data_IF_878060732601
#
_entry.id   IF_878060732601
#
_cell.length_a   1.000
_cell.length_b   1.000
_cell.length_c   1.000
_cell.angle_alpha   90.00
_cell.angle_beta   90.00
_cell.angle_gamma   90.00
#
_symmetry.space_group_name_H-M   'P 1'
#
loop_
_entity.id
_entity.type
_entity.pdbx_description
1 polymer ?
#
# COMPACT_ATOMS: atom_id res chain seq x y z
N UNK A 1 -18.41 30.46 -37.32
CA UNK A 1 -18.73 29.94 -38.49
C UNK A 1 -19.55 28.85 -38.52
N UNK A 2 -20.92 29.35 -39.04
CA UNK A 2 -21.67 27.92 -39.39
C UNK A 2 -21.27 26.88 -40.36
N UNK A 3 -20.97 25.79 -40.24
CA UNK A 3 -20.55 24.57 -40.86
C UNK A 3 -21.27 24.09 -41.73
N UNK A 4 -22.73 24.41 -42.29
CA UNK A 4 -23.11 24.51 -43.65
C UNK A 4 -23.81 26.49 -44.20
N UNK A 5 -23.41 26.97 -45.07
CA UNK A 5 -23.62 27.73 -45.94
C UNK A 5 -24.86 28.26 -46.78
N UNK A 6 -24.94 27.08 -47.42
CA UNK A 6 -26.20 26.54 -48.58
C UNK A 6 -26.08 24.91 -47.94
N UNK A 7 -27.28 24.84 -48.07
CA UNK A 7 -28.35 23.26 -47.29
C UNK A 7 -28.55 22.62 -48.63
N UNK A 8 -28.58 23.31 -49.63
CA UNK A 8 -29.47 22.38 -51.52
C UNK A 8 -28.42 21.15 -51.68
N UNK A 9 -29.03 20.28 -52.38
CA UNK A 9 -28.13 19.40 -52.19
C UNK A 9 -27.27 19.67 -53.38
N UNK A 10 -25.95 20.08 -53.32
CA UNK A 10 -25.05 20.23 -54.80
C UNK A 10 -24.34 19.14 -54.49
N UNK A 11 -23.30 19.53 -55.71
CA UNK A 11 -21.76 18.80 -55.43
C UNK A 11 -20.96 18.97 -54.58
N UNK A 12 -21.31 20.63 -54.37
CA UNK A 12 -20.41 21.27 -53.40
C UNK A 12 -20.62 20.62 -52.06
N UNK A 13 -22.09 20.97 -51.74
CA UNK A 13 -22.80 20.56 -50.28
C UNK A 13 -22.22 18.95 -49.97
N UNK A 14 -22.69 17.88 -50.80
CA UNK A 14 -21.50 16.58 -51.02
C UNK A 14 -20.30 16.35 -50.44
N UNK A 15 -19.60 17.30 -51.19
CA UNK A 15 -18.63 17.49 -51.07
C UNK A 15 -18.11 18.01 -49.36
N UNK A 16 -18.65 18.49 -48.96
CA UNK A 16 -18.36 19.34 -47.59
C UNK A 16 -18.69 17.81 -46.57
N UNK A 17 -19.82 17.41 -46.84
CA UNK A 17 -20.63 16.75 -45.76
C UNK A 17 -19.32 15.48 -45.90
N UNK A 18 -18.95 14.87 -47.00
CA UNK A 18 -18.09 13.76 -47.40
C UNK A 18 -16.94 14.09 -46.26
N UNK A 19 -16.43 14.92 -46.68
CA UNK A 19 -14.81 16.33 -45.75
C UNK A 19 -15.33 15.85 -44.37
N UNK A 20 -16.11 16.69 -43.70
CA UNK A 20 -16.54 16.47 -42.38
C UNK A 20 -16.99 14.70 -41.93
N UNK A 21 -17.50 13.67 -42.73
CA UNK A 21 -16.94 12.78 -42.41
C UNK A 21 -16.11 12.15 -41.95
N UNK A 22 -15.40 12.31 -43.43
CA UNK A 22 -13.60 11.87 -43.12
C UNK A 22 -13.28 12.14 -41.09
N UNK A 23 -13.49 13.76 -41.07
CA UNK A 23 -12.74 14.55 -40.20
C UNK A 23 -13.39 13.74 -38.96
N UNK A 24 -14.41 13.11 -38.98
CA UNK A 24 -15.28 12.04 -37.79
C UNK A 24 -14.51 11.03 -37.57
N UNK A 25 -14.34 10.67 -38.70
CA UNK A 25 -13.66 9.09 -38.62
C UNK A 25 -12.13 9.05 -38.00
N UNK A 26 -11.51 10.22 -38.26
CA UNK A 26 -10.20 10.55 -37.64
C UNK A 26 -10.19 10.48 -36.19
N UNK A 27 -11.36 11.66 -35.78
CA UNK A 27 -11.68 12.12 -34.84
C UNK A 27 -12.18 10.70 -33.85
N UNK A 28 -12.72 9.56 -34.48
CA UNK A 28 -12.87 8.53 -33.68
C UNK A 28 -11.61 7.58 -33.59
N UNK A 29 -11.00 7.59 -34.37
CA UNK A 29 -9.57 6.58 -33.97
C UNK A 29 -8.61 7.42 -32.95
N UNK A 30 -9.12 9.12 -32.93
CA UNK A 30 -7.71 9.77 -31.76
C UNK A 30 -8.43 9.23 -30.39
N UNK A 31 -10.10 9.70 -30.48
CA UNK A 31 -10.73 9.47 -29.52
C UNK A 31 -10.44 7.78 -29.07
N UNK A 32 -10.51 6.70 -29.72
CA UNK A 32 -10.40 5.53 -29.40
C UNK A 32 -8.98 5.49 -28.94
N UNK A 33 -7.56 5.90 -29.33
CA UNK A 33 -6.58 5.99 -28.80
C UNK A 33 -6.38 6.76 -27.50
N UNK A 34 -6.92 8.02 -27.30
CA UNK A 34 -7.08 8.48 -26.48
C UNK A 34 -7.59 7.76 -24.81
N UNK A 35 -8.99 7.21 -25.28
CA UNK A 35 -9.66 6.26 -24.35
C UNK A 35 -8.55 5.13 -23.41
N UNK A 36 -8.52 4.47 -24.79
CA UNK A 36 -6.80 3.23 -24.03
C UNK A 36 -6.13 3.91 -23.81
N UNK A 37 -5.06 4.66 -24.01
CA UNK A 37 -4.56 5.49 -23.15
C UNK A 37 -4.41 5.93 -21.78
N UNK A 38 -6.08 6.29 -21.45
CA UNK A 38 -6.60 7.00 -20.04
C UNK A 38 -6.73 5.13 -19.20
N UNK A 39 -7.40 4.51 -20.20
CA UNK A 39 -7.57 3.22 -19.05
C UNK A 39 -6.05 2.36 -18.86
N UNK A 40 -5.13 2.31 -19.51
CA UNK A 40 -4.01 2.28 -19.05
C UNK A 40 -3.48 3.18 -17.97
N UNK A 41 -3.78 4.15 -17.99
CA UNK A 41 -3.52 5.03 -16.87
C UNK A 41 -4.31 4.66 -15.76
N UNK A 42 -5.17 4.76 -15.71
CA UNK A 42 -6.26 4.13 -14.84
C UNK A 42 -5.78 3.10 -13.88
N UNK A 43 -5.14 2.13 -14.94
CA UNK A 43 -4.49 0.71 -14.24
C UNK A 43 -3.06 1.59 -13.25
N UNK A 44 -2.38 1.75 -14.01
CA UNK A 44 -1.47 2.26 -13.03
C UNK A 44 -1.92 2.78 -11.90
N UNK A 45 -2.85 3.70 -11.61
CA UNK A 45 -3.26 4.26 -10.52
C UNK A 45 -3.83 3.11 -9.70
N UNK A 46 -4.43 2.31 -10.15
CA UNK A 46 -5.28 1.10 -9.21
C UNK A 46 -3.85 0.76 -8.46
N UNK A 47 -2.83 0.34 -9.53
CA UNK A 47 -1.84 -0.98 -8.91
C UNK A 47 -1.09 0.28 -7.86
N UNK A 48 -0.40 1.41 -8.20
CA UNK A 48 -0.24 2.06 -7.16
C UNK A 48 -0.81 2.48 -5.45
N UNK A 49 -2.31 2.29 -5.84
CA UNK A 49 -3.28 2.39 -4.84
C UNK A 49 -3.01 1.48 -3.89
N UNK A 50 -2.95 0.19 -4.33
CA UNK A 50 -2.83 -1.33 -4.23
C UNK A 50 -1.31 -1.24 -3.19
N UNK A 51 -0.47 -0.63 -4.00
CA UNK A 51 0.74 -0.87 -3.34
C UNK A 51 0.90 -0.01 -2.33
N UNK A 52 0.48 1.30 -1.99
CA UNK A 52 0.71 2.02 -0.83
C UNK A 52 -0.12 1.01 0.14
N UNK A 53 -1.41 0.76 -0.13
CA UNK A 53 -2.26 -0.60 1.05
C UNK A 53 -1.12 -1.96 1.36
N UNK A 54 -0.40 -2.35 0.46
CA UNK A 54 0.20 -3.59 0.58
C UNK A 54 1.82 -3.37 1.46
N UNK A 55 2.68 -2.09 1.30
CA UNK A 55 2.93 -1.16 2.24
C UNK A 55 2.54 -1.11 3.40
N UNK A 56 1.69 -0.08 3.84
CA UNK A 56 0.91 -0.43 4.88
C UNK A 56 0.47 -1.59 5.61
N UNK A 57 -0.04 -2.59 5.40
CA UNK A 57 0.15 -3.91 5.87
C UNK A 57 1.10 -4.03 6.21
N UNK A 58 1.93 -3.76 5.51
CA UNK A 58 3.64 -4.92 5.91
C UNK A 58 3.83 -4.36 6.85
N UNK A 59 4.18 -2.65 6.93
CA UNK A 59 4.52 -1.95 8.12
C UNK A 59 3.35 -2.05 9.49
N UNK A 60 2.42 -2.61 8.59
CA UNK A 60 1.66 -2.80 10.14
C UNK A 60 2.29 -3.91 10.86
N UNK A 61 2.26 -5.39 10.02
CA UNK A 61 2.74 -6.05 10.69
C UNK A 61 4.08 -6.38 11.08
N UNK A 62 5.36 -5.49 10.53
CA UNK A 62 6.12 -5.29 11.17
C UNK A 62 6.27 -5.09 12.36
N UNK A 63 5.62 -4.38 13.34
CA UNK A 63 5.52 -3.14 14.27
C UNK A 63 4.39 -2.08 14.92
N UNK A 64 3.73 -2.22 13.62
CA UNK A 64 2.58 -0.74 13.88
C UNK A 64 1.15 -1.68 14.60
N UNK A 65 0.76 -2.88 14.68
CA UNK A 65 0.02 -3.39 14.89
C UNK A 65 -0.60 -4.18 16.59
N UNK A 66 0.79 -4.21 16.98
CA UNK A 66 0.82 -4.86 17.91
C UNK A 66 1.57 -4.15 19.33
N UNK A 67 0.65 -4.63 20.49
CA UNK A 67 0.86 -4.25 22.45
C UNK A 67 1.73 -4.72 22.86
N UNK A 68 3.04 -5.59 21.86
CA UNK A 68 3.68 -6.14 22.06
C UNK A 68 5.07 -5.92 22.76
N UNK A 69 5.93 -6.09 24.22
CA UNK A 69 7.39 -5.65 24.21
C UNK A 69 8.26 -5.37 23.16
N UNK A 70 8.24 -6.29 21.72
CA UNK A 70 9.02 -6.13 20.88
C UNK A 70 9.04 -4.62 19.80
N UNK A 71 7.26 -4.79 19.30
CA UNK A 71 7.00 -3.68 18.72
C UNK A 71 6.74 -2.91 19.67
N UNK A 72 7.00 -2.43 20.85
CA UNK A 72 7.26 -1.00 21.72
C UNK A 72 8.52 -0.73 21.45
N UNK A 73 9.50 -1.87 21.24
CA UNK A 73 10.71 -1.58 21.43
C UNK A 73 11.21 -0.93 20.29
N UNK A 74 11.26 -1.44 18.89
CA UNK A 74 11.34 -0.94 17.63
C UNK A 74 10.33 0.53 17.00
N UNK A 75 9.23 0.95 18.33
CA UNK A 75 8.53 2.47 17.94
C UNK A 75 7.30 2.01 17.15
N UNK A 76 7.14 0.76 17.24
CA UNK A 76 5.46 0.52 17.02
C UNK A 76 4.89 1.30 16.86
N UNK A 77 3.97 2.32 18.03
CA UNK A 77 3.30 3.45 17.97
C UNK A 77 3.58 4.47 16.85
N UNK A 78 4.71 4.55 16.43
CA UNK A 78 5.68 6.00 15.39
C UNK A 78 4.91 5.00 14.09
N UNK A 79 5.68 4.13 13.82
CA UNK A 79 4.63 3.07 12.83
C UNK A 79 3.26 3.14 12.51
N UNK A 80 3.00 2.82 13.51
CA UNK A 80 1.07 2.75 13.48
C UNK A 80 0.83 4.69 12.70
N UNK A 81 1.04 5.32 13.06
CA UNK A 81 0.92 6.89 12.73
C UNK A 81 1.21 7.28 11.20
N UNK A 82 2.84 6.13 10.56
CA UNK A 82 2.55 6.59 9.04
C UNK A 82 2.23 5.40 8.77
N UNK A 83 2.07 4.22 9.17
CA UNK A 83 1.00 3.54 8.36
C UNK A 83 -1.01 4.25 8.01
N UNK A 84 -1.19 4.85 9.12
CA UNK A 84 -2.37 5.40 8.84
C UNK A 84 -1.91 6.96 7.19
N UNK A 85 -0.96 7.41 7.54
CA UNK A 85 -0.82 8.36 6.60
C UNK A 85 -0.30 7.71 5.25
N UNK A 86 0.09 6.44 5.25
CA UNK A 86 0.50 5.82 3.71
C UNK A 86 -1.57 4.86 3.42
N UNK A 87 -2.21 4.98 4.53
CA UNK A 87 -3.49 4.57 3.98
C UNK A 87 -4.41 5.92 3.27
N UNK A 88 -4.25 7.01 4.19
CA UNK A 88 -4.89 7.87 3.75
C UNK A 88 -4.38 8.32 2.17
N UNK A 89 -2.79 8.60 1.85
CA UNK A 89 -2.09 8.73 0.49
C UNK A 89 -3.01 8.01 -0.40
N UNK A 90 -3.24 6.79 -0.02
CA UNK A 90 -3.82 5.76 -0.90
C UNK A 90 -5.21 6.09 -1.41
N UNK A 91 -6.13 6.51 -0.19
CA UNK A 91 -7.52 7.38 -0.54
C UNK A 91 -7.56 8.22 -1.48
N UNK A 92 -6.64 8.90 -1.57
CA UNK A 92 -6.30 10.28 -2.33
C UNK A 92 -5.75 10.21 -3.78
N UNK A 93 -5.03 8.43 -3.71
CA UNK A 93 -4.77 8.15 -5.44
C UNK A 93 -6.33 7.60 -5.68
N UNK A 94 -6.85 6.51 -4.93
CA UNK A 94 -8.55 6.04 -5.39
C UNK A 94 -9.43 6.78 -6.20
N UNK A 95 -9.06 8.37 -4.68
CA UNK A 95 -10.23 9.17 -5.59
C UNK A 95 -10.06 10.02 -6.55
N UNK A 96 -8.34 9.72 -7.33
CA UNK A 96 -8.03 10.58 -8.65
C UNK A 96 -8.16 9.47 -9.32
N UNK A 97 -7.84 8.19 -9.10
CA UNK A 97 -8.79 7.15 -9.99
C UNK A 97 -10.07 7.53 -10.76
N UNK A 98 -11.30 7.77 -9.66
CA UNK A 98 -12.24 7.88 -9.78
C UNK A 98 -12.74 9.12 -10.44
N UNK A 99 -12.29 10.11 -10.50
CA UNK A 99 -12.62 11.49 -10.80
C UNK A 99 -12.27 10.81 -12.29
N UNK A 100 -10.81 10.80 -12.79
CA UNK A 100 -10.48 10.39 -13.65
C UNK A 100 -11.00 9.40 -15.03
N UNK A 101 -11.75 8.72 -14.22
CA UNK A 101 -13.06 7.76 -15.06
C UNK A 101 -14.22 8.45 -15.55
N UNK A 102 -14.79 8.67 -14.61
CA UNK A 102 -15.94 10.06 -14.71
C UNK A 102 -15.75 10.80 -15.34
N UNK A 103 -14.75 11.84 -15.40
CA UNK A 103 -14.32 12.79 -15.91
C UNK A 103 -13.88 13.04 -17.74
N UNK A 104 -13.16 11.64 -17.75
CA UNK A 104 -12.57 11.39 -18.92
C UNK A 104 -13.00 10.01 -19.66
N UNK A 105 -12.72 9.08 -18.84
CA UNK A 105 -12.48 7.77 -19.36
C UNK A 105 -14.62 7.22 -19.91
N UNK A 106 -15.46 7.61 -19.16
CA UNK A 106 -16.66 7.80 -19.54
C UNK A 106 -17.12 8.81 -20.12
N UNK A 107 -16.61 9.82 -20.55
CA UNK A 107 -17.13 10.88 -21.38
C UNK A 107 -16.40 10.44 -22.84
N UNK A 108 -15.05 9.97 -22.76
CA UNK A 108 -14.19 9.52 -24.24
C UNK A 108 -15.80 8.44 -24.65
N UNK A 109 -16.11 7.59 -23.74
CA UNK A 109 -16.71 6.39 -23.97
C UNK A 109 -18.09 6.80 -24.89
N UNK A 110 -18.39 7.35 -24.03
CA UNK A 110 -20.34 8.32 -24.32
C UNK A 110 -19.61 8.69 -25.54
N UNK A 111 -18.80 10.11 -26.18
CA UNK A 111 -18.49 10.52 -27.31
C UNK A 111 -18.59 9.88 -28.66
N UNK A 112 -17.83 8.44 -28.20
CA UNK A 112 -17.20 7.57 -29.06
C UNK A 112 -18.77 6.44 -29.45
N UNK A 113 -18.96 5.84 -28.42
CA UNK A 113 -20.43 4.88 -28.60
C UNK A 113 -21.72 5.67 -29.00
N UNK A 114 -21.71 7.05 -28.67
CA UNK A 114 -22.76 7.89 -28.74
C UNK A 114 -22.95 8.63 -30.18
N UNK A 115 -22.30 9.87 -29.81
CA UNK A 115 -21.82 10.96 -30.60
C UNK A 115 -21.39 10.52 -32.26
N UNK A 116 -20.23 9.99 -32.33
CA UNK A 116 -19.66 9.44 -33.39
C UNK A 116 -20.08 8.28 -33.82
N UNK A 117 -20.71 7.03 -33.49
CA UNK A 117 -21.32 6.12 -33.87
C UNK A 117 -23.11 6.72 -34.51
N UNK A 118 -23.23 7.45 -33.97
CA UNK A 118 -24.39 8.35 -34.27
C UNK A 118 -24.92 9.03 -35.54
N UNK A 119 -23.14 9.71 -36.10
CA UNK A 119 -22.94 9.47 -37.20
C UNK A 119 -23.18 9.09 -38.04
N UNK A 120 -21.96 7.47 -37.79
CA UNK A 120 -22.21 6.67 -38.78
C UNK A 120 -23.74 6.09 -39.33
N UNK A 121 -24.79 6.04 -37.69
CA UNK A 121 -25.79 5.31 -38.42
C UNK A 121 -27.21 6.45 -39.31
N UNK A 122 -26.68 7.74 -38.76
CA UNK A 122 -26.88 8.72 -39.56
C UNK A 122 -27.13 8.43 -41.19
N UNK A 123 -25.58 8.13 -41.44
CA UNK A 123 -25.49 8.26 -43.12
C UNK A 123 -25.87 6.60 -43.79
N UNK A 124 -25.86 5.87 -42.64
CA UNK A 124 -26.24 4.01 -43.19
C UNK A 124 -28.16 4.54 -43.65
N UNK A 125 -28.54 5.57 -42.73
CA UNK A 125 -30.37 5.78 -43.01
C UNK A 125 -30.26 6.55 -44.15
N UNK A 126 -29.47 7.91 -44.03
CA UNK A 126 -29.50 8.10 -45.82
C UNK A 126 -28.93 7.41 -47.27
N UNK A 127 -28.06 6.34 -46.76
CA UNK A 127 -27.44 5.41 -47.75
C UNK A 127 -29.28 5.15 -48.72
N UNK A 128 -29.72 4.38 -47.34
CA UNK A 128 -31.12 3.30 -48.04
C UNK A 128 -31.81 4.85 -48.47
N UNK A 129 -32.17 5.75 -47.63
CA UNK A 129 -33.19 7.10 -48.18
C UNK A 129 -32.70 7.11 -49.54
N UNK A 130 -31.53 7.19 -49.88
CA UNK A 130 -30.81 7.92 -51.31
C UNK A 130 -31.69 6.55 -52.38
N UNK A 131 -31.32 5.27 -52.01
CA UNK A 131 -31.30 4.21 -53.06
C UNK A 131 -32.79 4.16 -53.01
N UNK A 132 -33.81 4.08 -52.14
CA UNK A 132 -34.87 4.13 -52.02
C UNK A 132 -35.66 5.29 -52.99
N UNK A 133 -34.99 7.02 -52.94
CA UNK A 133 -35.35 7.26 -53.82
C UNK A 133 -35.32 7.48 -55.05
N UNK A 134 -33.96 6.93 -55.51
CA UNK A 134 -33.66 6.72 -57.05
C UNK A 134 -34.64 5.72 -57.16
N UNK A 135 -35.18 5.01 -56.98
CA UNK A 135 -35.46 3.17 -57.40
C UNK A 135 -37.16 4.18 -57.53
N UNK A 136 -38.18 5.06 -56.20
CA UNK A 136 -39.50 5.68 -56.54
C UNK A 136 -39.25 6.28 -58.27
N UNK A 137 -38.45 7.00 -57.69
CA UNK A 137 -38.05 7.81 -59.35
C UNK A 137 -37.96 7.43 -60.84
N UNK A 138 -37.39 6.01 -60.32
CA UNK A 138 -36.89 5.01 -61.95
C UNK A 138 -38.28 4.39 -62.27
N UNK A 139 -39.31 4.39 -61.52
CA UNK A 139 -40.58 3.46 -61.46
C UNK A 139 -41.75 4.88 -62.19
N UNK A 140 -41.35 6.12 -61.01
CA UNK A 140 -42.30 7.42 -61.92
C UNK A 140 -41.70 7.51 -63.30
N UNK A 141 -40.42 7.46 -63.39
CA UNK A 141 -40.29 8.37 -64.90
C UNK A 141 -40.50 7.16 -65.74
N UNK A 142 -40.56 5.35 -65.45
CA UNK A 142 -40.96 4.58 -66.54
C UNK A 142 -42.41 4.56 -66.68
N UNK A 143 -43.37 5.49 -66.57
CA UNK A 143 -44.95 5.09 -66.56
C UNK A 143 -45.28 5.61 -67.95
N UNK A 144 -45.60 5.00 -68.56
CA UNK A 144 -46.41 4.54 -70.08
C UNK A 144 -47.23 5.51 -70.40
N UNK A 145 -47.66 5.95 -71.48
CA UNK A 145 -48.91 6.49 -72.23
C UNK A 145 -49.92 5.13 -71.58
N UNK A 146 -51.24 5.75 -71.25
CA UNK A 146 -52.26 4.90 -71.13
C UNK A 146 -52.27 4.04 -69.60
N UNK A 147 -50.74 4.00 -68.67
CA UNK A 147 -51.39 3.98 -67.22
C UNK A 147 -52.60 4.15 -66.84
N UNK A 148 -52.73 3.66 -65.81
CA UNK A 148 -54.01 4.43 -64.93
C UNK A 148 -54.27 5.49 -64.21
N UNK A 149 -55.04 6.43 -64.42
CA UNK A 149 -54.74 7.50 -63.35
C UNK A 149 -54.42 7.20 -61.81
N UNK A 150 -55.19 6.09 -61.30
CA UNK A 150 -55.06 5.54 -59.83
C UNK A 150 -53.31 4.93 -59.81
N UNK A 151 -52.96 4.84 -60.66
CA UNK A 151 -51.34 4.02 -60.49
C UNK A 151 -50.35 5.33 -60.75
N UNK A 152 -50.36 6.04 -61.48
CA UNK A 152 -49.70 7.53 -61.42
C UNK A 152 -49.64 8.07 -60.05
N UNK A 153 -51.24 8.45 -59.92
CA UNK A 153 -51.39 9.04 -58.45
C UNK A 153 -50.44 8.44 -57.26
N UNK A 154 -50.46 7.11 -57.03
CA UNK A 154 -49.59 6.13 -56.31
C UNK A 154 -48.10 6.50 -56.45
N UNK A 155 -47.49 6.14 -57.54
CA UNK A 155 -46.28 6.53 -58.26
C UNK A 155 -45.77 8.27 -57.46
N UNK A 156 -47.04 9.12 -57.77
CA UNK A 156 -46.41 10.18 -57.53
C UNK A 156 -46.37 10.44 -55.80
N UNK A 157 -47.08 9.56 -55.18
CA UNK A 157 -47.11 9.81 -53.71
C UNK A 157 -45.95 9.09 -53.24
N UNK A 158 -45.53 8.05 -53.63
CA UNK A 158 -44.53 7.05 -53.18
C UNK A 158 -43.10 8.38 -53.64
N UNK A 159 -43.20 8.40 -54.91
CA UNK A 159 -42.16 9.30 -55.27
C UNK A 159 -41.84 10.30 -54.35
N UNK A 160 -42.83 11.14 -53.54
CA UNK A 160 -43.07 12.31 -52.70
C UNK A 160 -42.40 12.11 -51.42
N UNK A 161 -42.97 10.58 -50.87
CA UNK A 161 -42.65 10.03 -49.67
C UNK A 161 -41.26 9.58 -49.67
N UNK A 162 -40.70 8.96 -50.78
CA UNK A 162 -39.28 8.83 -50.62
C UNK A 162 -38.40 10.03 -50.61
N UNK A 163 -38.36 11.07 -51.56
CA UNK A 163 -38.14 12.27 -51.49
C UNK A 163 -38.31 12.67 -50.12
N UNK A 164 -39.26 13.04 -49.47
CA UNK A 164 -39.01 13.48 -47.91
C UNK A 164 -38.46 13.09 -47.10
N UNK A 165 -38.45 11.98 -47.23
CA UNK A 165 -37.45 10.39 -46.37
C UNK A 165 -35.68 10.73 -46.63
N UNK A 166 -35.37 11.07 -47.84
CA UNK A 166 -34.21 11.56 -48.20
C UNK A 166 -33.52 12.72 -47.45
N UNK A 167 -34.49 13.52 -47.79
CA UNK A 167 -34.40 15.11 -47.06
C UNK A 167 -33.78 15.19 -45.89
N UNK A 168 -35.32 14.38 -45.05
CA UNK A 168 -34.80 13.91 -43.01
C UNK A 168 -33.62 13.28 -43.06
N UNK A 169 -33.27 12.31 -44.14
CA UNK A 169 -32.17 11.74 -43.38
C UNK A 169 -30.67 12.58 -43.61
N UNK A 170 -30.68 13.18 -44.82
CA UNK A 170 -29.64 14.30 -45.05
C UNK A 170 -29.51 15.16 -44.12
N UNK A 171 -30.48 15.93 -44.11
CA UNK A 171 -30.68 16.85 -42.68
C UNK A 171 -30.22 16.29 -40.91
N UNK A 172 -30.89 15.33 -41.02
CA UNK A 172 -29.76 14.37 -39.57
C UNK A 172 -28.24 13.84 -39.62
N UNK A 173 -28.09 13.71 -40.88
CA UNK A 173 -26.42 13.60 -41.17
C UNK A 173 -25.94 15.02 -40.61
N UNK A 174 -26.61 15.61 -42.39
CA UNK A 174 -25.61 17.31 -41.31
C UNK A 174 -25.76 17.94 -40.17
N UNK A 175 -27.11 17.39 -39.30
CA UNK A 175 -26.85 18.28 -37.85
C UNK A 175 -25.97 17.15 -36.54
N UNK A 176 -26.10 16.26 -37.46
CA UNK A 176 -24.79 15.04 -36.26
C UNK A 176 -23.70 15.86 -36.71
N UNK A 177 -23.38 16.15 -37.94
CA UNK A 177 -21.76 16.21 -37.96
C UNK A 177 -21.56 17.80 -37.60
N UNK A 178 -22.54 18.98 -37.67
CA UNK A 178 -22.59 19.99 -36.97
C UNK A 178 -22.41 19.71 -35.70
N UNK A 179 -22.78 19.14 -34.85
CA UNK A 179 -22.91 18.93 -33.26
C UNK A 179 -21.58 17.95 -32.98
N UNK A 180 -20.72 17.50 -34.08
CA UNK A 180 -19.58 17.26 -33.83
C UNK A 180 -18.83 17.83 -34.02
N UNK A 181 -18.54 18.71 -34.90
CA UNK A 181 -17.87 20.18 -35.11
C UNK A 181 -17.94 21.21 -34.27
N UNK A 182 -19.02 21.54 -33.23
CA UNK A 182 -19.68 21.67 -31.86
C UNK A 182 -18.87 21.37 -31.14
N UNK A 183 -19.26 20.38 -30.77
CA UNK A 183 -18.92 19.23 -29.40
C UNK A 183 -17.53 19.54 -28.92
N UNK A 184 -16.32 18.93 -30.09
CA UNK A 184 -15.17 19.03 -29.88
C UNK A 184 -14.52 20.32 -29.82
N UNK A 185 -14.67 21.73 -30.16
CA UNK A 185 -14.45 23.02 -29.95
C UNK A 185 -14.18 23.09 -28.37
N UNK A 186 -14.74 22.11 -26.90
CA UNK A 186 -14.72 22.24 -25.86
C UNK A 186 -14.96 21.25 -24.99
N UNK A 187 -15.95 20.12 -25.50
CA UNK A 187 -15.87 18.77 -24.50
C UNK A 187 -14.58 18.10 -23.85
N UNK A 188 -13.38 18.23 -25.15
CA UNK A 188 -12.35 17.96 -24.66
C UNK A 188 -11.01 18.55 -24.07
N UNK A 189 -11.44 19.86 -24.17
CA UNK A 189 -11.04 20.72 -23.34
C UNK A 189 -11.36 21.19 -21.83
N UNK A 190 -12.95 20.94 -21.62
CA UNK A 190 -13.49 21.03 -20.70
C UNK A 190 -12.84 19.29 -20.07
N UNK A 191 -12.99 18.41 -20.37
CA UNK A 191 -12.68 17.08 -19.42
C UNK A 191 -11.24 17.00 -19.29
N UNK A 192 -10.23 17.50 -19.93
CA UNK A 192 -8.77 17.62 -19.95
C UNK A 192 -8.28 18.15 -19.06
N UNK A 193 -9.37 19.70 -18.74
CA UNK A 193 -8.75 20.59 -17.86
C UNK A 193 -9.19 20.29 -16.36
N UNK A 194 -10.25 19.83 -16.35
CA UNK A 194 -11.24 19.09 -15.05
C UNK A 194 -10.40 17.84 -14.56
N UNK A 195 -9.65 16.98 -15.75
CA UNK A 195 -8.38 16.41 -14.84
C UNK A 195 -7.09 16.77 -14.70
N UNK A 196 -6.74 18.09 -14.81
CA UNK A 196 -5.37 18.71 -14.53
C UNK A 196 -5.79 19.35 -13.05
N UNK A 197 -7.08 19.67 -12.75
CA UNK A 197 -7.70 19.86 -11.77
C UNK A 197 -7.51 18.70 -10.51
N UNK A 198 -8.40 18.34 -10.73
CA UNK A 198 -8.15 16.64 -10.58
C UNK A 198 -6.85 16.38 -9.83
N UNK A 199 -5.41 16.52 -10.52
CA UNK A 199 -4.58 16.33 -10.30
C UNK A 199 -3.55 16.97 -9.03
N UNK A 200 -4.08 18.12 -9.19
CA UNK A 200 -3.72 19.67 -8.61
C UNK A 200 -4.48 19.11 -6.86
N UNK A 201 -5.31 19.26 -7.13
CA UNK A 201 -6.49 18.62 -5.53
C UNK A 201 -5.57 17.33 -4.82
N UNK A 202 -5.22 16.37 -5.34
CA UNK A 202 -4.40 15.52 -5.26
C UNK A 202 -3.60 15.38 -4.86
N UNK A 203 -2.09 16.33 -5.48
CA UNK A 203 -1.57 16.61 -4.93
C UNK A 203 -0.92 17.63 -3.34
N UNK A 204 -2.16 18.69 -3.85
CA UNK A 204 -2.77 19.67 -2.34
C UNK A 204 -2.73 18.75 -0.85
N UNK A 205 -3.89 18.13 -1.12
CA UNK A 205 -4.29 16.48 0.05
C UNK A 205 -2.58 16.07 0.03
N UNK A 206 -2.06 15.46 -0.41
CA UNK A 206 -0.61 14.81 0.08
C UNK A 206 0.22 15.70 0.46
N UNK A 207 0.30 16.91 -0.14
CA UNK A 207 1.12 18.13 0.53
C UNK A 207 0.92 18.46 1.97
N UNK A 208 -0.95 18.35 1.69
CA UNK A 208 -0.89 18.70 3.08
C UNK A 208 -1.03 18.39 4.44
N UNK A 209 -1.53 16.92 4.24
CA UNK A 209 -1.26 15.89 5.11
C UNK A 209 0.18 15.41 5.68
N UNK A 210 1.21 15.76 4.96
CA UNK A 210 2.44 15.15 4.85
C UNK A 210 3.56 16.67 5.99
N UNK A 211 2.86 17.39 5.14
CA UNK A 211 3.10 18.82 6.14
C UNK A 211 3.04 19.55 7.23
N UNK A 212 1.56 18.59 7.84
CA UNK A 212 0.71 18.51 9.03
C UNK A 212 1.76 17.22 10.00
N UNK A 213 2.21 16.08 9.25
CA UNK A 213 3.06 15.31 9.71
C UNK A 213 5.04 15.74 10.02
N UNK A 214 5.08 16.69 9.54
CA UNK A 214 6.43 17.15 9.23
C UNK A 214 7.18 17.40 10.67
N UNK A 215 6.41 18.24 11.41
CA UNK A 215 7.04 17.89 13.05
C UNK A 215 7.17 16.68 13.67
N UNK A 216 6.28 15.95 13.44
CA UNK A 216 6.45 14.63 14.05
C UNK A 216 7.39 13.49 13.37
N UNK A 217 7.22 13.89 12.01
CA UNK A 217 8.57 13.06 11.68
C UNK A 217 9.97 13.52 11.72
N UNK A 218 10.79 14.99 12.44
CA UNK A 218 11.47 15.83 12.96
C UNK A 218 11.64 15.02 14.25
N UNK A 219 10.64 14.76 14.76
CA UNK A 219 10.52 14.47 16.63
C UNK A 219 11.13 13.12 16.75
N UNK A 220 10.66 12.07 15.64
CA UNK A 220 10.97 10.34 15.57
C UNK A 220 12.99 10.56 14.87
N UNK A 221 13.43 11.41 14.07
CA UNK A 221 14.07 11.15 13.79
C UNK A 221 15.11 12.30 14.94
N UNK A 222 14.93 13.11 15.71
CA UNK A 222 15.36 13.52 16.62
C UNK A 222 15.90 12.48 17.83
N UNK A 223 14.43 12.17 17.97
CA UNK A 223 14.45 10.45 18.74
C UNK A 223 15.05 9.87 18.61
N UNK A 224 15.37 9.31 17.12
CA UNK A 224 16.51 7.84 17.28
C UNK A 224 17.85 8.65 17.21
N UNK A 225 18.25 9.75 16.31
CA UNK A 225 19.36 10.37 17.24
C UNK A 225 20.08 10.03 18.28
N UNK A 226 18.80 10.41 19.48
CA UNK A 226 19.60 10.07 21.08
C UNK A 226 19.29 9.07 21.46
N UNK A 227 18.96 7.99 21.09
CA UNK A 227 18.34 6.22 21.40
C UNK A 227 20.08 6.11 20.83
N UNK A 228 20.61 6.65 19.32
CA UNK A 228 21.45 5.69 18.91
C UNK A 228 22.88 6.69 20.22
N UNK A 229 22.86 7.54 20.45
CA UNK A 229 24.29 8.29 21.16
C UNK A 229 23.93 7.61 22.40
N UNK A 230 22.78 7.58 23.39
CA UNK A 230 22.85 6.54 24.54
C UNK A 230 23.44 4.95 24.05
N UNK A 231 22.80 3.96 23.00
CA UNK A 231 23.05 2.68 23.25
C UNK A 231 25.17 2.76 22.61
N UNK A 232 25.41 3.68 22.18
CA UNK A 232 26.83 4.10 21.79
C UNK A 232 27.54 3.81 23.43
N UNK A 233 26.95 4.99 23.74
CA UNK A 233 27.57 5.40 25.56
C UNK A 233 27.53 3.86 26.38
N UNK A 234 26.20 3.10 26.68
CA UNK A 234 26.60 1.73 27.10
C UNK A 234 27.04 1.09 26.45
N UNK A 235 27.33 0.57 25.68
CA UNK A 235 27.64 0.26 25.11
C UNK A 235 29.38 0.17 25.30
N UNK A 236 29.84 1.48 25.54
CA UNK A 236 30.94 2.21 25.72
C UNK A 236 31.47 1.35 27.46
N UNK A 237 30.23 2.16 28.28
CA UNK A 237 30.38 1.35 30.05
C UNK A 237 30.47 -0.11 29.64
N UNK A 238 29.73 -0.71 28.94
CA UNK A 238 29.87 -2.25 29.13
C UNK A 238 31.41 -2.83 28.46
N UNK A 239 31.94 -2.31 28.29
CA UNK A 239 33.08 -2.61 27.59
C UNK A 239 34.12 -2.13 28.21
N UNK A 240 33.92 -1.34 29.23
CA UNK A 240 34.77 -0.74 30.12
C UNK A 240 34.49 -1.96 31.30
N UNK A 241 33.25 -2.09 31.86
CA UNK A 241 33.35 -2.77 32.63
C UNK A 241 33.63 -4.76 32.48
N UNK A 242 33.67 -4.94 31.65
CA UNK A 242 34.15 -6.11 30.75
C UNK A 242 35.58 -6.26 30.77
N UNK A 243 36.52 -5.05 30.18
CA UNK A 243 37.59 -4.96 31.05
C UNK A 243 38.32 -4.86 31.96
N UNK A 244 37.33 -4.63 33.04
CA UNK A 244 37.73 -4.38 34.61
C UNK A 244 37.35 -5.82 35.30
N UNK A 245 36.42 -6.27 34.94
CA UNK A 245 36.19 -7.73 35.32
C UNK A 245 37.54 -8.23 34.70
N UNK A 246 37.83 -8.77 33.75
CA UNK A 246 38.86 -9.53 33.17
C UNK A 246 39.90 -8.82 33.49
N UNK A 247 40.22 -7.71 34.47
CA UNK A 247 41.77 -7.34 34.80
C UNK A 247 41.89 -7.79 36.60
N UNK A 248 40.30 -7.69 36.94
CA UNK A 248 40.05 -8.52 38.30
C UNK A 248 40.35 -9.91 38.25
N UNK A 249 39.73 -10.69 37.27
CA UNK A 249 40.11 -12.21 37.18
C UNK A 249 41.50 -12.28 36.88
N UNK A 250 42.46 -11.98 36.11
CA UNK A 250 43.64 -12.15 35.99
C UNK A 250 44.89 -11.85 36.86
N UNK A 251 44.23 -10.52 37.70
CA UNK A 251 44.77 -10.74 39.60
C UNK A 251 44.35 -11.87 40.40
N UNK A 252 43.31 -11.98 40.04
CA UNK A 252 43.24 -13.35 40.87
C UNK A 252 43.59 -14.21 40.86
N UNK A 253 44.17 -14.85 39.27
CA UNK A 253 44.16 -15.85 39.15
C UNK A 253 45.90 -15.83 39.13
N UNK A 254 46.55 -14.85 38.81
CA UNK A 254 48.25 -14.49 39.45
C UNK A 254 48.40 -14.81 40.92
N UNK A 255 47.36 -13.93 41.40
CA UNK A 255 47.49 -14.62 43.21
C UNK A 255 47.36 -16.17 43.97
N UNK A 256 46.76 -16.85 43.24
CA UNK A 256 46.34 -18.35 43.86
C UNK A 256 47.21 -19.01 42.62
N UNK A 257 48.19 -18.62 41.61
CA UNK A 257 49.36 -19.02 40.88
C UNK A 257 50.38 -19.23 42.25
N UNK A 258 50.84 -17.88 42.78
CA UNK A 258 51.97 -17.23 43.30
C UNK A 258 51.60 -18.60 44.95
N UNK A 259 50.12 -18.85 45.58
CA UNK A 259 50.14 -19.35 46.46
C UNK A 259 50.77 -20.80 46.07
N UNK A 260 50.82 -21.26 45.45
CA UNK A 260 51.02 -22.73 44.95
C UNK A 260 52.34 -23.23 45.01
N UNK A 261 53.31 -22.01 44.32
CA UNK A 261 54.56 -22.29 44.26
C UNK A 261 55.69 -21.99 45.45
N UNK A 262 54.73 -21.79 46.68
CA UNK A 262 55.53 -21.36 48.02
C UNK A 262 55.49 -23.07 48.80
N UNK A 263 55.13 -23.74 48.00
CA UNK A 263 54.90 -24.97 48.82
C UNK A 263 55.38 -26.21 47.79
N UNK A 264 57.21 -25.50 47.70
CA UNK A 264 57.64 -26.79 47.59
C UNK A 264 58.90 -27.20 49.11
N UNK A 265 58.42 -27.74 49.89
CA UNK A 265 58.87 -27.67 50.75
C UNK A 265 58.10 -28.06 52.13
N UNK A 266 58.35 -29.87 52.51
CA UNK A 266 57.32 -30.55 53.75
C UNK A 266 56.34 -30.91 53.99
N UNK A 267 56.44 -32.68 53.29
CA UNK A 267 55.52 -33.39 54.02
C UNK A 267 54.52 -32.66 55.12
N UNK A 268 52.94 -32.57 55.12
CA UNK A 268 52.52 -31.71 55.73
C UNK A 268 50.76 -31.81 55.28
N UNK A 269 49.60 -32.36 55.43
CA UNK A 269 48.56 -32.20 54.86
C UNK A 269 48.07 -30.73 55.10
N UNK A 270 48.31 -30.01 54.43
CA UNK A 270 48.20 -28.65 53.83
C UNK A 270 46.72 -28.17 53.82
N UNK A 271 46.42 -27.85 54.94
CA UNK A 271 44.65 -27.47 55.09
C UNK A 271 44.24 -26.32 54.50
N UNK A 272 44.52 -25.88 53.56
CA UNK A 272 44.42 -24.99 52.58
C UNK A 272 42.94 -24.21 52.73
N UNK A 273 42.62 -23.79 54.28
CA UNK A 273 41.03 -23.72 54.62
C UNK A 273 40.87 -22.99 56.08
N UNK A 274 42.27 -22.87 56.56
CA UNK A 274 41.94 -22.00 57.93
C UNK A 274 41.52 -20.84 57.86
N UNK A 275 41.31 -19.91 57.26
CA UNK A 275 41.18 -18.68 57.00
C UNK A 275 39.92 -18.46 56.73
N UNK A 276 39.37 -19.58 55.39
CA UNK A 276 38.55 -19.46 54.74
C UNK A 276 37.05 -19.79 56.21
N UNK A 277 37.09 -20.50 56.77
CA UNK A 277 36.08 -20.82 58.07
C UNK A 277 35.94 -19.95 59.16
N UNK A 278 37.07 -19.21 59.53
CA UNK A 278 37.31 -17.78 60.58
C UNK A 278 36.06 -17.34 59.96
N UNK A 279 36.39 -16.51 58.62
CA UNK A 279 35.56 -15.75 58.13
C UNK A 279 33.76 -15.86 57.95
N UNK A 280 33.76 -16.97 57.70
CA UNK A 280 32.46 -17.91 57.33
C UNK A 280 31.47 -17.82 58.71
N UNK A 281 32.43 -18.34 60.00
CA UNK A 281 31.89 -17.97 61.09
C UNK A 281 31.45 -16.63 61.69
N UNK A 282 32.78 -16.01 61.69
CA UNK A 282 31.96 -14.54 61.32
C UNK A 282 30.73 -13.95 61.04
N UNK A 283 30.93 -14.22 59.68
CA UNK A 283 29.86 -13.79 58.91
C UNK A 283 28.14 -14.53 59.14
N UNK A 284 28.22 -15.72 60.00
CA UNK A 284 27.21 -16.75 60.29
C UNK A 284 26.80 -15.90 62.11
N UNK A 285 27.82 -15.34 62.22
CA UNK A 285 27.42 -14.76 63.96
C UNK A 285 26.60 -13.02 63.65
N UNK A 286 27.30 -12.68 62.72
CA UNK A 286 27.05 -11.07 62.20
C UNK A 286 25.32 -11.33 62.09
N UNK A 287 24.98 -12.24 61.14
CA UNK A 287 23.83 -12.46 60.61
C UNK A 287 22.69 -11.94 61.67
N UNK A 288 22.55 -11.70 63.56
CA UNK A 288 21.86 -11.47 64.24
C UNK A 288 21.10 -10.58 64.22
N UNK A 289 21.62 -9.73 63.55
CA UNK A 289 21.00 -8.52 62.65
C UNK A 289 19.92 -8.26 61.80
N UNK A 290 19.69 -9.38 61.39
CA UNK A 290 18.43 -9.69 60.36
C UNK A 290 18.90 -9.51 58.72
N UNK A 291 19.84 -9.28 58.47
CA UNK A 291 20.04 -8.79 56.87
C UNK A 291 20.81 -10.80 56.46
N UNK A 292 20.12 -11.04 55.69
CA UNK A 292 20.84 -12.52 54.84
C UNK A 292 21.96 -12.40 54.02
N UNK A 293 23.30 -12.36 54.14
CA UNK A 293 24.21 -12.66 53.25
C UNK A 293 24.16 -13.83 52.73
N UNK A 294 24.96 -13.65 51.14
CA UNK A 294 25.80 -14.92 50.86
C UNK A 294 26.99 -15.26 51.20
N UNK A 295 27.06 -16.33 51.79
CA UNK A 295 28.43 -17.07 51.64
C UNK A 295 29.02 -17.65 50.70
N UNK A 296 28.31 -17.99 50.13
CA UNK A 296 28.70 -18.54 48.63
C UNK A 296 28.07 -19.17 47.71
N UNK A 297 27.95 -18.51 46.12
CA UNK A 297 27.45 -18.93 45.69
C UNK A 297 27.87 -19.78 44.13
N UNK A 298 27.29 -20.79 43.16
CA UNK A 298 28.17 -20.57 41.80
C UNK A 298 27.12 -22.39 41.19
N UNK A 299 28.22 -22.75 40.84
CA UNK A 299 27.51 -24.36 40.39
C UNK A 299 28.01 -24.96 40.89
N UNK A 300 27.43 -26.66 40.95
CA UNK A 300 27.53 -27.41 42.28
C UNK A 300 26.88 -28.47 41.13
N UNK A 301 27.49 -29.40 41.07
CA UNK A 301 27.08 -30.73 40.50
C UNK A 301 25.86 -31.50 41.85
N UNK A 302 24.70 -31.62 41.78
CA UNK A 302 23.89 -32.30 42.55
C UNK A 302 23.16 -33.76 41.86
N UNK A 303 23.24 -34.29 42.39
CA UNK A 303 22.78 -36.21 42.27
C UNK A 303 21.24 -35.87 43.06
N UNK A 304 19.89 -36.60 42.47
CA UNK A 304 18.80 -36.59 43.26
C UNK A 304 19.33 -37.83 44.51
N UNK A 305 18.68 -38.28 45.39
CA UNK A 305 18.80 -39.44 46.00
C UNK A 305 18.41 -40.42 45.46
N UNK A 306 17.85 -40.44 44.50
CA UNK A 306 17.68 -41.82 43.73
C UNK A 306 18.59 -42.51 42.46
N UNK A 307 18.69 -43.66 43.31
CA UNK A 307 20.32 -44.31 42.69
C UNK A 307 20.27 -44.23 41.26
N UNK A 308 19.17 -44.16 40.41
CA UNK A 308 19.76 -43.66 38.91
C UNK A 308 19.50 -42.44 38.92
N UNK A 309 19.84 -41.35 39.76
CA UNK A 309 20.20 -40.11 39.45
C UNK A 309 21.22 -39.84 38.72
N UNK A 310 21.04 -37.95 37.78
CA UNK A 310 22.28 -38.33 36.78
C UNK A 310 22.96 -37.42 37.29
N UNK A 311 24.15 -36.37 37.86
CA UNK A 311 24.96 -35.64 38.24
C UNK A 311 24.22 -34.01 37.58
N UNK A 312 23.69 -33.52 37.85
CA UNK A 312 23.17 -32.12 37.18
C UNK A 312 23.73 -30.43 37.88
N UNK A 313 23.77 -30.29 36.88
CA UNK A 313 24.33 -28.70 37.10
C UNK A 313 23.49 -28.01 37.65
N UNK A 314 23.63 -27.52 38.94
CA UNK A 314 22.39 -26.04 39.23
C UNK A 314 23.34 -24.97 40.32
N UNK A 315 22.49 -23.81 40.04
CA UNK A 315 23.54 -22.84 40.90
C UNK A 315 22.95 -23.32 42.48
N UNK A 316 23.32 -22.98 42.99
CA UNK A 316 23.49 -23.16 44.43
C UNK A 316 23.95 -21.73 45.24
N UNK A 317 23.41 -21.67 46.49
CA UNK A 317 23.80 -20.17 47.41
C UNK A 317 23.52 -20.62 48.67
N UNK A 318 24.66 -20.57 49.57
CA UNK A 318 24.39 -20.85 50.87
C UNK A 318 24.89 -19.26 51.40
N UNK A 319 24.01 -19.38 52.44
CA UNK A 319 23.64 -18.18 53.14
C UNK A 319 23.94 -18.10 54.60
N UNK A 320 24.05 -17.31 55.19
CA UNK A 320 24.65 -17.13 56.53
C UNK A 320 24.21 -17.30 57.79
N UNK A 321 22.56 -17.76 57.21
CA UNK A 321 21.68 -18.97 58.51
C UNK A 321 22.52 -20.48 57.87
N UNK A 322 23.36 -20.72 57.14
CA UNK A 322 23.73 -21.83 56.98
C UNK A 322 22.88 -22.76 55.82
N UNK A 323 21.98 -21.76 55.27
CA UNK A 323 21.00 -22.48 54.08
C UNK A 323 21.40 -22.62 52.86
N UNK A 324 21.26 -24.28 52.51
CA UNK A 324 22.07 -24.34 51.06
C UNK A 324 20.60 -24.35 50.35
N UNK A 325 20.51 -23.53 49.40
CA UNK A 325 19.45 -23.94 48.34
C UNK A 325 20.33 -23.68 46.96
N UNK A 326 19.31 -24.12 45.93
CA UNK A 326 19.56 -24.29 44.39
C UNK A 326 18.21 -23.53 43.82
N UNK A 327 18.49 -22.51 42.72
CA UNK A 327 17.89 -22.12 42.08
C UNK A 327 17.28 -23.42 40.76
N UNK A 328 16.03 -23.34 40.96
CA UNK A 328 15.15 -24.29 39.92
C UNK A 328 15.80 -23.65 38.34
N UNK A 329 15.84 -24.24 37.65
CA UNK A 329 15.39 -24.18 36.04
C UNK A 329 14.13 -24.48 36.03
N UNK A 330 13.50 -23.09 36.55
CA UNK A 330 11.65 -22.78 35.61
C UNK A 330 11.88 -22.56 34.42
N UNK A 331 12.98 -23.54 33.42
CA UNK A 331 12.77 -23.48 31.77
C UNK A 331 11.92 -24.67 31.60
N UNK A 332 10.14 -24.08 30.33
CA UNK A 332 9.71 -24.91 29.90
C UNK A 332 8.85 -26.19 30.57
N UNK A 333 7.77 -25.38 31.47
CA UNK A 333 6.58 -25.84 31.00
C UNK A 333 5.58 -24.78 31.42
N UNK A 334 4.70 -24.76 30.06
CA UNK A 334 3.36 -23.89 29.72
C UNK A 334 2.42 -24.37 30.94
N UNK A 335 1.65 -23.59 31.47
CA UNK A 335 0.28 -23.43 31.79
C UNK A 335 -0.60 -24.35 32.91
N UNK A 336 -1.48 -24.17 33.15
CA UNK A 336 -2.38 -24.72 34.13
C UNK A 336 -2.11 -25.04 35.68
N UNK A 337 -2.75 -24.07 36.66
CA UNK A 337 -3.10 -24.61 37.79
C UNK A 337 -3.65 -25.49 37.83
N UNK A 338 -3.38 -26.21 38.88
CA UNK A 338 -3.96 -27.12 39.73
C UNK A 338 -3.69 -27.02 41.35
N UNK A 339 -4.63 -26.67 42.22
CA UNK A 339 -4.54 -27.38 43.74
C UNK A 339 -4.46 -28.14 43.61
N UNK A 340 -3.90 -28.83 44.86
CA UNK A 340 -3.98 -29.86 45.55
C UNK A 340 -3.69 -29.67 47.70
N UNK A 341 -4.65 -30.20 47.71
CA UNK A 341 -5.29 -30.50 48.92
C UNK A 341 -4.51 -30.97 50.08
N UNK A 342 -4.83 -30.47 51.40
CA UNK A 342 -4.99 -31.84 52.51
C UNK A 342 -3.77 -31.95 53.24
N UNK A 343 -3.01 -32.34 54.54
CA UNK A 343 -4.35 -32.13 55.88
C UNK A 343 -3.62 -31.04 56.79
#
# INVERSE_FOLDING_TARGET
MATFTKLEDSPMFRKQVNSLEHLTDELKERCSNLHKGCKRFMGSLDEAYAGDLSFADSLQAFGAGLDDPISVAIGGPVMSKFTTAFRELGTYKELLRSQLEHMLSDRLSQFINVDLNGVKDCRQRLDRAAVAYDQAREKFVSVRKGTRAEVVTELEEDLHNAKSAFERCRFNLVHALANIEAKKKYEFLESISAVMDAHLRYFKQGYELLSQMEPFIHQVLTYAQQSKQMALSDQDKLAKRIQEFRTEEEIANVRMASNVDTSTSGDGIHVVGLQSYKTIEALMQSTANGEVQVIKQGYLFKRPQNIRGEWKRRFFVLDSHGTLYYYGNKGKSQGVSSQQTTE
#
